data_IF_038891145213
#
_entry.id   IF_038891145213
#
_cell.length_a   1.000
_cell.length_b   1.000
_cell.length_c   1.000
_cell.angle_alpha   90.00
_cell.angle_beta   90.00
_cell.angle_gamma   90.00
#
_symmetry.space_group_name_H-M   'P 1'
#
loop_
_entity.id
_entity.type
_entity.pdbx_description
1 polymer ?
#
# COMPACT_ATOMS: atom_id res chain seq x y z
N UNK A 1 -24.56 27.84 -25.31
CA UNK A 1 -23.32 27.58 -24.73
C UNK A 1 -22.76 27.01 -23.36
N UNK A 2 -22.60 25.36 -23.49
CA UNK A 2 -22.64 24.48 -22.58
C UNK A 2 -21.25 24.04 -22.04
N UNK A 3 -20.67 24.47 -20.42
CA UNK A 3 -19.19 24.39 -20.11
C UNK A 3 -19.04 22.91 -19.93
N UNK A 4 -18.41 22.18 -20.52
CA UNK A 4 -17.61 21.06 -20.41
C UNK A 4 -17.10 21.00 -18.95
N UNK A 5 -17.92 20.12 -17.79
CA UNK A 5 -17.48 19.89 -16.67
C UNK A 5 -15.73 19.42 -16.91
N UNK A 6 -14.54 19.38 -16.73
CA UNK A 6 -13.68 18.46 -17.05
C UNK A 6 -13.38 17.13 -15.60
N UNK A 7 -14.06 16.08 -16.10
CA UNK A 7 -13.78 14.55 -15.25
C UNK A 7 -12.03 14.48 -14.83
N UNK A 8 -12.46 14.91 -13.45
CA UNK A 8 -10.95 14.63 -12.94
C UNK A 8 -10.88 12.88 -12.94
N UNK A 9 -10.05 12.61 -13.70
CA UNK A 9 -9.31 11.46 -14.04
C UNK A 9 -8.50 11.24 -13.02
N UNK A 10 -8.38 10.32 -11.81
CA UNK A 10 -7.68 10.00 -11.27
C UNK A 10 -6.70 8.53 -12.07
N UNK A 11 -5.73 8.65 -12.54
CA UNK A 11 -4.69 8.10 -13.46
C UNK A 11 -4.54 7.07 -12.41
N UNK A 12 -4.43 5.86 -11.81
CA UNK A 12 -3.77 5.32 -10.91
C UNK A 12 -2.93 4.50 -11.75
N UNK A 13 -1.77 4.74 -11.92
CA UNK A 13 -0.32 4.77 -12.63
C UNK A 13 0.10 3.45 -12.18
N UNK A 14 0.62 2.22 -12.53
CA UNK A 14 0.43 1.02 -11.92
C UNK A 14 1.73 0.93 -10.79
N UNK A 15 1.59 0.32 -10.04
CA UNK A 15 2.09 -0.81 -9.78
C UNK A 15 1.35 -1.79 -8.35
N UNK A 16 0.93 -2.86 -8.67
CA UNK A 16 0.99 -4.31 -7.46
C UNK A 16 0.07 -3.56 -6.41
N UNK A 17 -0.76 -2.94 -6.50
CA UNK A 17 -1.66 -2.25 -4.87
C UNK A 17 -3.00 -2.35 -5.42
N UNK A 18 -3.41 -3.29 -5.38
CA UNK A 18 -5.06 -3.24 -5.11
C UNK A 18 -5.45 -2.58 -4.39
N UNK A 19 -6.32 -1.77 -3.99
CA UNK A 19 -6.57 -0.48 -2.99
C UNK A 19 -6.96 -1.54 -1.54
N UNK A 20 -7.72 -2.75 -1.92
CA UNK A 20 -7.36 -3.78 -0.19
C UNK A 20 -6.51 -4.07 0.19
N UNK A 21 -5.08 -4.07 -0.03
CA UNK A 21 -3.83 -4.24 0.48
C UNK A 21 -3.10 -2.96 1.30
N UNK A 22 -3.34 -1.94 0.98
CA UNK A 22 -3.42 -0.66 1.98
C UNK A 22 -4.12 -0.46 3.06
N UNK A 23 -4.72 -1.10 3.03
CA UNK A 23 -5.92 -1.23 3.92
C UNK A 23 -5.96 -1.99 5.00
N UNK A 24 -5.33 -3.33 4.54
CA UNK A 24 -4.15 -4.27 5.76
C UNK A 24 -3.46 -4.06 6.43
N UNK A 25 -2.68 -2.80 5.58
CA UNK A 25 -1.26 -2.56 6.36
C UNK A 25 -1.54 -2.11 7.78
N UNK A 26 -2.57 -1.31 8.50
CA UNK A 26 -2.53 -1.17 9.84
C UNK A 26 -2.53 -2.37 10.60
N UNK A 27 -3.42 -3.82 10.28
CA UNK A 27 -3.62 -5.33 10.43
C UNK A 27 -2.53 -6.07 10.79
N UNK A 28 -1.87 -5.73 9.74
CA UNK A 28 -0.25 -6.74 8.91
C UNK A 28 0.68 -6.02 10.10
N UNK A 29 0.85 -4.97 10.10
CA UNK A 29 2.03 -4.56 10.67
C UNK A 29 2.06 -4.93 12.28
N UNK A 30 0.93 -5.08 13.12
CA UNK A 30 1.08 -5.56 14.48
C UNK A 30 0.79 -6.86 14.45
N UNK A 31 0.86 -7.65 13.07
CA UNK A 31 1.10 -9.56 13.42
C UNK A 31 2.64 -9.70 13.30
N UNK A 32 3.03 -8.92 12.37
CA UNK A 32 4.33 -8.70 11.88
C UNK A 32 5.20 -8.48 13.20
N UNK A 33 4.86 -7.48 14.10
CA UNK A 33 6.04 -7.23 15.15
C UNK A 33 5.95 -7.78 16.30
N UNK A 34 4.92 -8.74 16.44
CA UNK A 34 4.49 -9.91 17.38
C UNK A 34 5.17 -10.97 17.16
N UNK A 35 5.80 -10.96 15.98
CA UNK A 35 6.86 -12.28 15.32
C UNK A 35 5.92 -13.10 14.71
N UNK A 36 4.89 -12.98 14.02
CA UNK A 36 4.36 -13.59 12.91
C UNK A 36 4.92 -13.30 11.37
N UNK A 37 4.79 -14.39 10.77
CA UNK A 37 5.20 -14.59 9.11
C UNK A 37 3.80 -14.21 8.69
N UNK A 38 3.84 -13.32 7.89
CA UNK A 38 2.02 -12.56 7.76
C UNK A 38 1.93 -12.66 6.38
N UNK A 39 1.27 -13.93 6.16
CA UNK A 39 1.22 -14.58 4.60
C UNK A 39 0.37 -13.93 3.65
N UNK A 40 0.76 -13.33 2.22
CA UNK A 40 -0.26 -12.61 1.16
C UNK A 40 -1.51 -13.13 1.72
N UNK A 41 -2.79 -12.37 1.77
CA UNK A 41 -3.88 -12.21 1.86
C UNK A 41 -4.64 -12.78 0.57
N UNK A 42 -5.36 -13.86 0.95
CA UNK A 42 -6.76 -13.94 -0.09
C UNK A 42 -7.43 -13.05 -0.24
N UNK A 43 -8.30 -12.40 -1.09
CA UNK A 43 -9.28 -11.13 -1.28
C UNK A 43 -10.17 -11.85 -1.97
N UNK A 44 -11.31 -11.83 -1.05
CA UNK A 44 -12.78 -11.66 -2.05
C UNK A 44 -13.60 -11.10 -1.95
N UNK A 45 -13.73 -9.81 -3.28
CA UNK A 45 -14.62 -8.76 -2.87
C UNK A 45 -15.79 -8.61 -3.62
N UNK A 46 -16.70 -8.41 -3.58
CA UNK A 46 -18.39 -7.97 -4.33
C UNK A 46 -18.75 -9.44 -3.70
N UNK A 47 -18.97 -9.75 -2.64
CA UNK A 47 -19.55 -11.02 -1.65
C UNK A 47 -20.70 -10.48 -1.36
N UNK A 48 -21.22 -8.95 -0.97
CA UNK A 48 -22.44 -8.74 -0.87
C UNK A 48 -23.34 -9.17 -1.77
N UNK A 49 -24.98 -9.12 -1.37
CA UNK A 49 -25.44 -9.82 -2.07
C UNK A 49 -26.81 -9.00 -2.47
N UNK A 50 -28.31 -9.15 -2.90
CA UNK A 50 -28.41 -8.21 -3.83
C UNK A 50 -28.86 -8.13 -5.47
N UNK A 51 -27.91 -8.91 -5.74
CA UNK A 51 -28.32 -9.22 -7.30
C UNK A 51 -29.79 -9.80 -7.36
N UNK A 52 -30.33 -9.99 -8.55
CA UNK A 52 -31.27 -10.55 -9.03
C UNK A 52 -31.04 -11.05 -10.63
N UNK A 53 -32.17 -12.44 -10.87
CA UNK A 53 -31.84 -12.85 -11.48
C UNK A 53 -30.62 -13.46 -12.78
N UNK A 54 -30.15 -13.37 -13.54
CA UNK A 54 -28.84 -13.74 -14.29
C UNK A 54 -27.12 -13.26 -13.77
N UNK A 55 -27.61 -11.62 -13.06
CA UNK A 55 -26.48 -11.24 -12.29
C UNK A 55 -26.52 -12.04 -10.83
N UNK A 56 -27.05 -12.53 -10.17
CA UNK A 56 -26.83 -13.63 -9.12
C UNK A 56 -26.61 -14.76 -8.99
N UNK A 57 -26.77 -15.20 -10.64
CA UNK A 57 -26.20 -16.26 -11.24
C UNK A 57 -24.86 -16.01 -11.58
N UNK A 58 -24.40 -15.19 -11.91
CA UNK A 58 -23.21 -15.06 -12.22
C UNK A 58 -21.96 -14.80 -10.84
N UNK A 59 -22.15 -13.88 -10.18
CA UNK A 59 -22.14 -13.93 -9.26
C UNK A 59 -21.91 -14.87 -8.20
N UNK A 60 -22.76 -16.29 -8.15
CA UNK A 60 -22.38 -17.11 -7.26
C UNK A 60 -21.14 -17.84 -8.02
N UNK A 61 -21.23 -18.18 -9.14
CA UNK A 61 -20.44 -18.77 -10.16
C UNK A 61 -19.03 -18.60 -9.89
N UNK A 62 -18.89 -16.90 -9.91
CA UNK A 62 -17.68 -16.42 -9.75
C UNK A 62 -17.43 -16.40 -7.95
N UNK A 63 -18.11 -16.58 -7.14
CA UNK A 63 -17.66 -16.93 -5.31
C UNK A 63 -17.58 -18.45 -5.54
N UNK A 64 -18.37 -19.14 -6.14
CA UNK A 64 -17.52 -20.46 -6.09
C UNK A 64 -16.44 -21.28 -6.77
N UNK A 65 -15.86 -20.68 -7.99
CA UNK A 65 -14.95 -20.53 -8.43
C UNK A 65 -13.47 -19.77 -6.97
N UNK A 66 -13.36 -19.02 -6.31
CA UNK A 66 -13.13 -17.86 -5.71
C UNK A 66 -12.95 -18.93 -4.36
N UNK A 67 -13.99 -19.56 -3.93
CA UNK A 67 -14.23 -20.73 -2.98
C UNK A 67 -13.16 -21.87 -2.99
N UNK A 68 -13.04 -22.11 -4.27
CA UNK A 68 -12.04 -23.29 -5.04
C UNK A 68 -10.65 -22.68 -5.23
N UNK A 69 -10.69 -22.10 -5.39
CA UNK A 69 -9.24 -21.19 -5.13
C UNK A 69 -8.73 -21.38 -4.30
N UNK A 70 -9.55 -20.65 -2.57
CA UNK A 70 -8.86 -20.32 -1.82
C UNK A 70 -8.52 -21.87 -1.37
N UNK A 71 -9.50 -23.04 -1.18
CA UNK A 71 -9.31 -24.39 -0.69
C UNK A 71 -8.10 -25.10 -1.30
N UNK A 72 -7.64 -24.65 -2.55
CA UNK A 72 -6.35 -25.01 -3.35
C UNK A 72 -5.47 -24.12 -2.45
N UNK A 73 -5.49 -22.82 -2.55
CA UNK A 73 -4.37 -21.84 -1.42
C UNK A 73 -4.35 -22.24 -0.05
N UNK A 74 -4.96 -22.80 0.56
CA UNK A 74 -4.71 -23.52 1.88
C UNK A 74 -4.39 -24.78 2.04
N UNK A 75 -4.76 -25.44 0.86
CA UNK A 75 -3.82 -27.00 1.09
C UNK A 75 -2.58 -26.66 0.25
N UNK A 76 -1.84 -25.38 0.43
CA UNK A 76 -0.61 -25.33 -0.12
C UNK A 76 -0.10 -24.04 0.49
N UNK A 77 -0.29 -23.88 1.76
CA UNK A 77 -0.40 -22.93 2.66
C UNK A 77 1.53 -22.21 2.85
N UNK A 78 2.38 -23.46 3.13
CA UNK A 78 3.41 -22.93 2.94
C UNK A 78 4.14 -22.20 1.68
N UNK A 79 3.62 -22.59 0.51
CA UNK A 79 3.78 -21.87 -0.99
C UNK A 79 3.05 -20.56 -0.95
N UNK A 80 2.53 -20.19 0.22
CA UNK A 80 2.04 -18.96 -0.18
C UNK A 80 3.05 -17.81 0.40
N UNK A 81 3.76 -16.90 -0.82
CA UNK A 81 4.53 -15.95 -0.31
C UNK A 81 4.19 -15.04 1.26
N UNK A 82 5.21 -14.84 2.06
CA UNK A 82 5.00 -13.84 3.22
C UNK A 82 5.22 -12.43 2.32
N UNK A 83 4.34 -11.33 3.10
CA UNK A 83 4.56 -9.96 2.78
C UNK A 83 5.38 -9.47 3.09
N UNK A 84 6.18 -8.28 2.92
CA UNK A 84 7.47 -8.06 2.83
C UNK A 84 7.29 -6.92 3.57
N UNK A 85 7.69 -6.84 5.26
CA UNK A 85 7.23 -5.96 6.10
C UNK A 85 8.83 -5.01 7.26
N UNK A 86 8.81 -3.66 6.93
CA UNK A 86 10.24 -3.78 7.65
C UNK A 86 10.19 -4.43 8.76
N UNK A 87 11.66 -5.17 9.30
CA UNK A 87 11.95 -5.59 10.64
C UNK A 87 12.14 -4.55 11.60
N UNK A 88 12.93 -5.17 13.08
CA UNK A 88 12.59 -4.65 13.92
C UNK A 88 14.12 -3.92 14.02
N UNK A 89 15.31 -4.60 13.14
CA UNK A 89 16.58 -3.93 12.73
C UNK A 89 16.71 -2.71 11.49
N UNK A 90 15.65 -2.64 10.82
CA UNK A 90 15.36 -1.60 9.86
C UNK A 90 15.15 -0.05 10.60
N UNK A 91 14.61 -0.06 12.31
CA UNK A 91 14.51 0.97 12.80
C UNK A 91 15.32 1.62 13.52
N UNK A 92 15.82 3.03 13.88
CA UNK A 92 16.53 3.08 15.19
C UNK A 92 16.18 3.63 16.63
N UNK A 93 17.04 3.89 16.78
CA UNK A 93 16.05 3.82 18.75
C UNK A 93 14.84 4.94 18.92
N UNK A 94 14.98 5.72 17.40
CA UNK A 94 13.29 7.11 17.67
C UNK A 94 12.58 6.23 17.05
N UNK A 95 12.45 5.20 16.61
CA UNK A 95 11.50 4.47 15.35
C UNK A 95 11.01 4.94 14.09
N UNK A 96 12.37 5.34 13.41
CA UNK A 96 12.57 6.49 12.10
C UNK A 96 13.48 5.16 11.28
N UNK A 97 12.67 4.77 10.19
CA UNK A 97 13.29 3.88 9.25
C UNK A 97 14.92 4.35 8.71
N UNK A 98 15.88 3.59 9.12
CA UNK A 98 17.52 3.85 8.78
C UNK A 98 17.35 4.24 7.34
N UNK A 99 18.41 5.30 6.91
CA UNK A 99 19.08 5.59 5.70
C UNK A 99 18.96 4.39 4.31
N UNK A 100 19.39 3.23 5.08
CA UNK A 100 19.80 2.07 4.10
C UNK A 100 19.01 0.59 3.95
N UNK A 101 17.76 1.32 5.12
CA UNK A 101 16.72 0.28 5.49
C UNK A 101 15.66 -0.11 3.92
N UNK A 102 15.22 -1.11 3.29
CA UNK A 102 14.12 -0.96 2.40
C UNK A 102 13.00 -0.49 2.63
N UNK A 103 12.67 0.22 1.64
CA UNK A 103 11.01 0.55 1.78
C UNK A 103 10.05 -0.36 1.59
N UNK A 104 9.27 -1.19 2.10
CA UNK A 104 8.31 -1.89 1.87
C UNK A 104 6.51 -1.41 1.94
N UNK A 105 6.44 -0.50 2.14
CA UNK A 105 5.11 0.38 2.38
C UNK A 105 4.80 1.80 2.27
N UNK A 106 3.84 2.12 1.18
CA UNK A 106 3.80 3.54 1.04
C UNK A 106 3.77 4.22 2.09
N UNK A 107 3.26 3.82 3.34
CA UNK A 107 3.19 4.48 4.58
C UNK A 107 4.38 4.83 5.70
N UNK A 108 5.47 3.96 4.95
CA UNK A 108 7.02 4.38 5.14
C UNK A 108 7.68 4.82 4.52
N UNK A 109 8.67 6.23 5.06
CA UNK A 109 9.43 6.51 3.84
C UNK A 109 10.76 7.23 4.99
N UNK A 110 12.18 7.11 4.37
CA UNK A 110 13.30 7.49 5.02
C UNK A 110 13.25 9.19 5.04
N UNK A 111 13.14 9.71 5.83
CA UNK A 111 13.14 10.97 6.20
C UNK A 111 14.07 12.23 5.33
N UNK A 112 13.49 12.99 4.80
CA UNK A 112 14.16 14.01 3.85
C UNK A 112 14.92 14.45 5.61
N UNK A 113 15.64 14.86 5.52
CA UNK A 113 16.84 15.66 6.28
C UNK A 113 16.52 17.36 5.86
N UNK A 114 15.70 17.99 5.43
CA UNK A 114 15.60 19.01 4.52
C UNK A 114 16.26 20.14 4.94
N UNK A 115 17.45 19.97 6.14
CA UNK A 115 18.35 20.88 6.75
C UNK A 115 19.17 20.50 6.17
N UNK A 116 19.69 19.80 5.13
CA UNK A 116 20.74 18.97 4.18
C UNK A 116 20.43 19.60 2.70
N UNK A 117 19.53 20.42 2.99
CA UNK A 117 19.23 20.94 1.30
C UNK A 117 19.11 22.29 1.38
N UNK A 118 19.96 22.76 2.01
CA UNK A 118 19.78 24.63 2.06
C UNK A 118 21.19 25.01 2.95
N UNK A 119 22.30 24.39 2.31
CA UNK A 119 23.72 25.38 2.64
C UNK A 119 24.20 26.09 1.57
N UNK A 120 23.16 26.44 0.52
CA UNK A 120 23.33 27.68 -0.26
C UNK A 120 22.59 28.51 -0.23
N UNK A 121 22.32 29.81 0.42
CA UNK A 121 21.60 31.33 0.32
C UNK A 121 22.45 32.15 0.22
N UNK A 122 22.82 32.57 -1.09
CA UNK A 122 23.93 33.41 -0.80
C UNK A 122 23.13 34.81 -0.79
N UNK A 123 22.96 35.31 0.54
CA UNK A 123 22.62 36.33 0.85
C UNK A 123 23.74 37.50 0.33
N UNK A 124 23.39 38.19 -0.60
CA UNK A 124 24.55 39.02 -1.35
C UNK A 124 23.61 40.05 -0.43
N UNK A 125 24.89 41.34 0.32
CA UNK A 125 23.97 42.15 1.11
C UNK A 125 23.78 43.74 -0.32
N UNK A 126 23.16 44.29 -0.22
CA UNK A 126 22.73 45.04 -1.44
C UNK A 126 23.62 45.97 -0.93
N UNK A 127 24.74 46.73 -1.81
CA UNK A 127 25.22 47.55 -2.24
C UNK A 127 24.53 48.75 -2.38
N UNK A 128 23.30 49.77 -1.88
CA UNK A 128 23.04 50.63 -1.85
C UNK A 128 24.01 51.88 -2.22
N UNK A 129 24.56 51.92 -3.67
CA UNK A 129 25.14 52.98 -3.69
C UNK A 129 24.34 54.56 -3.31
N UNK A 130 25.26 55.25 -2.84
CA UNK A 130 25.00 56.88 -2.57
C UNK A 130 24.66 57.68 -4.14
#
# INVERSE_FOLDING_TARGET
MRGRRASKRIILAGRTSTPGRLILWPINYPLHYLGFTVLEPFLITGVLGGLTSEAAVAQRRRLDEQLHRYRAQLANLDAIPAIQLNAAEDWDEHGKLKPHAPVHSPFIRHRLDWRLQGSESPLQPATRSA
#
